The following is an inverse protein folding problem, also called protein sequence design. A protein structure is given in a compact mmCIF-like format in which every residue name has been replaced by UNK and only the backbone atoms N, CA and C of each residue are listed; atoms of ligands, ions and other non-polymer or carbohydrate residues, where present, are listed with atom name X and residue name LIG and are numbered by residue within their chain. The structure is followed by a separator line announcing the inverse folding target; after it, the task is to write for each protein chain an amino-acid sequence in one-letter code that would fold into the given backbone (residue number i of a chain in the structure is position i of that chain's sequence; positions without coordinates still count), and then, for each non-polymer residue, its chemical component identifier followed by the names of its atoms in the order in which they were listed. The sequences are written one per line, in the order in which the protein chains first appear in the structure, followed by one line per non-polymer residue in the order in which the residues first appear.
data_IF_088673512156
#
_entry.id   IF_088673512156
#
_cell.length_a   1.000
_cell.length_b   1.000
_cell.length_c   1.000
_cell.angle_alpha   90.00
_cell.angle_beta   90.00
_cell.angle_gamma   90.00
#
_symmetry.space_group_name_H-M   'P 1'
#
loop_
_entity.id
_entity.type
_entity.pdbx_description
1 polymer ?
#
# COMPACT_ATOMS: atom_id res chain seq x y z
N UNK A 1 65.32 32.22 34.63
CA UNK A 1 64.77 30.78 34.74
C UNK A 1 63.25 30.35 35.21
N UNK A 2 62.87 29.95 33.96
CA UNK A 2 61.94 28.58 34.57
C UNK A 2 60.85 29.17 35.53
N UNK A 3 59.44 28.69 35.24
CA UNK A 3 58.95 27.86 34.26
C UNK A 3 57.26 27.55 35.21
N UNK A 4 56.21 27.91 34.45
CA UNK A 4 54.94 26.59 34.52
C UNK A 4 53.90 27.04 35.78
N UNK A 5 52.80 26.93 35.89
CA UNK A 5 51.65 26.55 35.52
C UNK A 5 50.53 27.40 34.97
N UNK A 6 49.90 27.40 33.43
CA UNK A 6 48.59 27.56 33.38
C UNK A 6 48.01 25.99 32.09
N UNK A 7 48.41 25.19 33.01
CA UNK A 7 47.33 23.78 32.43
C UNK A 7 46.42 23.74 32.91
N UNK A 8 45.34 23.84 32.61
CA UNK A 8 44.32 23.64 33.23
C UNK A 8 42.65 24.05 32.58
N UNK A 9 42.94 24.15 31.30
CA UNK A 9 42.14 24.58 30.86
C UNK A 9 41.40 24.67 28.87
N UNK A 10 42.26 23.83 28.26
CA UNK A 10 42.72 23.76 26.98
C UNK A 10 42.46 22.57 26.25
N UNK A 11 42.25 21.46 27.64
CA UNK A 11 41.96 19.76 26.83
C UNK A 11 40.64 19.56 27.15
N UNK A 12 39.44 20.60 27.36
CA UNK A 12 38.14 20.13 27.12
C UNK A 12 37.54 21.06 26.09
N UNK A 13 37.92 21.79 25.05
CA UNK A 13 37.20 22.25 23.94
C UNK A 13 37.63 21.81 22.56
N UNK A 14 38.21 20.44 22.34
CA UNK A 14 38.34 19.40 21.21
C UNK A 14 37.95 18.68 21.39
N UNK A 15 37.50 17.69 22.45
CA UNK A 15 36.45 16.74 22.45
C UNK A 15 34.97 16.62 22.80
N UNK A 16 34.46 17.50 22.10
CA UNK A 16 33.25 17.66 21.31
C UNK A 16 33.07 17.76 20.09
N UNK A 17 33.69 17.25 19.05
CA UNK A 17 32.91 17.73 17.42
C UNK A 17 32.28 16.09 17.79
N UNK A 18 30.85 16.20 17.67
CA UNK A 18 30.09 15.07 17.68
C UNK A 18 29.87 14.53 16.21
N UNK A 19 30.52 13.60 16.20
CA UNK A 19 30.07 13.38 14.84
C UNK A 19 29.09 13.18 14.15
N UNK A 20 28.12 14.05 13.60
CA UNK A 20 26.28 14.24 13.41
C UNK A 20 26.34 13.07 12.18
N UNK A 21 25.76 12.27 12.03
CA UNK A 21 25.45 11.28 11.43
C UNK A 21 24.67 12.16 10.13
N UNK A 22 25.20 11.89 9.03
CA UNK A 22 24.01 12.44 7.92
C UNK A 22 22.64 12.42 7.61
N UNK A 23 22.53 11.08 8.44
CA UNK A 23 20.87 11.23 8.81
C UNK A 23 20.57 12.17 9.77
N UNK A 24 21.62 12.15 11.03
CA UNK A 24 20.63 13.24 12.14
C UNK A 24 20.18 15.07 10.90
N UNK A 25 21.67 15.30 10.44
CA UNK A 25 21.48 16.36 9.47
C UNK A 25 20.46 16.50 8.61
N UNK A 26 20.24 15.69 8.15
CA UNK A 26 19.06 15.21 7.20
C UNK A 26 17.92 15.59 8.24
N UNK A 27 17.52 14.78 9.26
CA UNK A 27 16.47 14.77 10.06
C UNK A 27 16.55 16.22 10.58
N UNK A 28 17.73 16.71 11.50
CA UNK A 28 17.44 18.73 11.78
C UNK A 28 17.08 19.55 10.72
N UNK A 29 18.04 18.84 8.85
CA UNK A 29 17.32 19.84 8.34
C UNK A 29 15.76 19.72 7.91
N UNK A 30 15.27 18.71 7.45
CA UNK A 30 13.72 18.14 7.85
C UNK A 30 13.15 19.09 8.53
N UNK A 31 13.47 19.13 9.88
CA UNK A 31 13.20 19.57 11.19
C UNK A 31 13.32 21.25 11.41
N UNK A 32 13.92 22.32 10.43
CA UNK A 32 14.45 23.49 10.22
C UNK A 32 13.04 23.81 9.01
N UNK A 33 13.20 23.18 7.96
CA UNK A 33 12.24 23.58 6.64
C UNK A 33 10.72 23.20 6.99
N UNK A 34 10.41 22.82 8.01
CA UNK A 34 8.73 22.03 8.56
C UNK A 34 8.67 23.40 9.91
N UNK A 35 9.23 24.13 10.49
CA UNK A 35 9.02 25.15 11.29
C UNK A 35 9.47 26.76 10.41
N UNK A 36 8.04 27.15 10.31
CA UNK A 36 7.85 28.43 10.06
C UNK A 36 8.16 29.55 11.44
N UNK A 37 8.37 30.83 11.36
CA UNK A 37 8.74 31.22 12.53
C UNK A 37 7.97 32.18 13.47
N UNK A 38 7.87 30.71 14.63
CA UNK A 38 7.64 31.71 15.95
C UNK A 38 7.39 31.15 17.37
N UNK A 39 8.55 31.18 17.98
CA UNK A 39 8.28 31.42 19.78
C UNK A 39 8.00 30.45 20.47
N UNK A 40 8.69 29.98 21.43
CA UNK A 40 8.39 29.81 23.32
C UNK A 40 8.67 28.04 23.57
N UNK A 41 10.01 27.99 23.68
CA UNK A 41 9.94 27.45 25.10
C UNK A 41 9.23 26.31 25.31
N UNK A 42 9.99 25.22 26.15
CA UNK A 42 10.09 24.39 26.91
C UNK A 42 10.01 22.73 26.84
N UNK A 43 10.52 22.26 27.57
CA UNK A 43 10.40 20.67 27.93
C UNK A 43 9.72 19.36 27.31
N UNK A 44 10.71 18.46 27.21
CA UNK A 44 11.04 16.81 27.29
C UNK A 44 9.64 16.14 26.10
N UNK A 45 10.54 15.53 25.38
CA UNK A 45 9.94 14.05 25.00
C UNK A 45 7.89 13.94 25.06
N UNK A 46 7.61 14.28 23.75
CA UNK A 46 6.94 13.69 22.81
C UNK A 46 6.97 14.06 21.27
N UNK A 47 7.97 13.51 20.58
CA UNK A 47 7.68 13.83 18.88
C UNK A 47 6.35 13.72 19.10
N UNK A 48 6.22 14.82 18.22
CA UNK A 48 4.73 14.92 17.36
C UNK A 48 4.64 14.28 16.20
N UNK A 49 4.49 13.01 16.25
CA UNK A 49 4.05 12.40 14.58
C UNK A 49 3.23 13.08 14.39
N UNK A 50 4.36 13.25 12.57
CA UNK A 50 4.29 14.29 11.88
C UNK A 50 3.10 13.82 11.29
N UNK A 51 2.09 14.90 10.52
CA UNK A 51 0.55 14.68 10.07
C UNK A 51 0.38 13.81 8.40
N UNK A 52 1.17 12.82 9.10
CA UNK A 52 1.12 11.64 7.96
C UNK A 52 -0.37 11.40 8.06
N UNK A 53 -0.93 11.75 6.90
CA UNK A 53 -2.34 11.51 6.10
C UNK A 53 -2.31 10.13 5.56
N UNK A 54 -3.21 9.09 5.58
CA UNK A 54 -3.74 8.31 4.99
C UNK A 54 -3.70 8.44 3.54
N UNK A 55 -3.04 7.39 2.30
CA UNK A 55 -3.04 7.87 1.58
C UNK A 55 -4.50 7.68 0.78
N UNK A 56 -4.90 8.42 -0.07
CA UNK A 56 -6.83 8.52 -0.57
C UNK A 56 -6.79 7.47 -1.76
N UNK A 57 -7.34 6.45 -1.46
CA UNK A 57 -7.77 5.26 -2.50
C UNK A 57 -8.85 5.26 -3.16
N UNK A 58 -8.74 4.92 -4.66
CA UNK A 58 -9.95 5.04 -5.29
C UNK A 58 -11.02 4.45 -5.13
N UNK A 59 -11.39 4.06 -4.43
CA UNK A 59 -12.34 2.54 -3.65
C UNK A 59 -12.80 3.55 -2.43
N UNK A 60 -14.22 4.42 -2.56
CA UNK A 60 -14.41 5.11 -1.71
C UNK A 60 -15.16 4.62 0.20
N UNK A 61 -15.77 3.23 -0.24
CA UNK A 61 -16.09 2.60 1.27
C UNK A 61 -14.38 2.24 1.89
N UNK A 62 -13.15 2.02 1.04
CA UNK A 62 -11.90 1.43 1.35
C UNK A 62 -11.47 3.18 2.10
N UNK A 63 -12.03 4.29 1.77
CA UNK A 63 -11.26 5.55 2.90
C UNK A 63 -11.87 5.87 3.58
N UNK A 64 -13.34 5.59 3.94
CA UNK A 64 -13.95 5.71 5.48
C UNK A 64 -13.19 4.60 6.03
N UNK A 65 -13.09 3.01 6.10
CA UNK A 65 -12.51 2.20 6.96
C UNK A 65 -10.97 2.35 6.99
N UNK A 66 -10.02 2.83 5.96
CA UNK A 66 -8.65 3.65 6.68
C UNK A 66 -8.63 4.76 7.42
N UNK A 67 -9.61 6.27 7.57
CA UNK A 67 -9.74 7.31 8.50
C UNK A 67 -10.27 6.66 9.54
N UNK A 68 -11.23 5.74 9.73
CA UNK A 68 -11.43 5.13 11.50
C UNK A 68 -10.65 4.92 12.01
N UNK A 69 -9.89 3.07 11.29
CA UNK A 69 -8.38 2.92 11.73
C UNK A 69 -7.24 3.82 12.23
N UNK A 70 -6.97 4.92 11.13
CA UNK A 70 -5.87 5.27 11.71
C UNK A 70 -6.70 6.71 12.53
N UNK A 71 -7.11 7.55 12.91
CA UNK A 71 -7.70 7.64 14.11
C UNK A 71 -7.82 6.96 15.25
N UNK A 72 -8.47 5.66 15.15
CA UNK A 72 -8.26 4.81 16.57
C UNK A 72 -6.64 4.34 16.86
N UNK A 73 -6.00 4.23 15.58
CA UNK A 73 -4.57 3.19 15.58
C UNK A 73 -3.00 4.32 15.73
N UNK A 74 -3.23 5.51 15.18
CA UNK A 74 -2.44 6.30 14.68
C UNK A 74 -1.62 5.31 13.02
N UNK A 75 -1.62 4.60 12.77
CA UNK A 75 -0.72 4.17 11.70
C UNK A 75 -1.60 4.57 9.93
N UNK A 76 -0.60 4.31 9.32
CA UNK A 76 -1.32 4.87 8.44
C UNK A 76 -0.87 3.95 7.07
N UNK A 77 -0.17 2.71 7.10
CA UNK A 77 -0.49 1.67 6.00
C UNK A 77 -2.03 0.82 5.97
N UNK A 78 -2.55 0.70 4.82
CA UNK A 78 -3.49 -0.02 4.02
C UNK A 78 -3.08 -1.91 5.02
N UNK A 79 -3.02 -2.35 5.74
CA UNK A 79 -2.50 -3.71 6.35
C UNK A 79 -3.97 -5.05 5.71
N UNK A 80 -3.55 -5.66 4.38
CA UNK A 80 -4.45 -6.81 4.06
C UNK A 80 -4.69 -7.78 4.80
N UNK A 81 -5.43 -8.84 4.74
CA UNK A 81 -4.98 -10.33 4.94
C UNK A 81 -6.51 -11.17 4.60
N UNK A 82 -6.22 -12.13 4.58
CA UNK A 82 -6.99 -13.27 4.00
C UNK A 82 -6.71 -13.99 2.54
N UNK A 83 -7.71 -13.21 1.70
CA UNK A 83 -7.36 -13.51 0.17
C UNK A 83 -7.18 -11.82 -0.21
N UNK A 84 -6.17 -11.21 -0.21
CA UNK A 84 -6.05 -9.75 -0.32
C UNK A 84 -5.54 -9.43 -1.88
N UNK A 85 -5.24 -10.34 -2.87
CA UNK A 85 -5.06 -10.25 -3.82
C UNK A 85 -6.46 -9.82 -4.85
N UNK A 86 -7.68 -10.15 -4.56
CA UNK A 86 -8.48 -9.38 -5.21
C UNK A 86 -8.73 -8.11 -5.04
N UNK A 87 -8.71 -7.40 -3.48
CA UNK A 87 -8.74 -5.98 -3.59
C UNK A 87 -7.70 -5.31 -3.92
N UNK A 88 -6.48 -5.93 -4.15
CA UNK A 88 -5.48 -5.31 -5.02
C UNK A 88 -5.66 -5.50 -6.48
N UNK A 89 -6.22 -6.47 -6.98
CA UNK A 89 -6.16 -5.82 -8.34
C UNK A 89 -7.22 -5.16 -8.61
N UNK A 90 -8.22 -4.97 -8.05
CA UNK A 90 -9.42 -3.98 -8.51
C UNK A 90 -8.72 -2.65 -7.76
N UNK A 91 -8.18 -2.46 -6.66
CA UNK A 91 -7.13 -1.07 -6.30
C UNK A 91 -5.88 -0.45 -7.48
N UNK A 92 -5.16 -1.60 -8.55
CA UNK A 92 -4.47 -1.06 -9.21
C UNK A 92 -5.00 -1.48 -10.38
N UNK A 93 -5.97 -1.96 -11.18
CA UNK A 93 -6.52 -1.60 -12.23
C UNK A 93 -7.51 -0.18 -12.21
N UNK A 94 -7.88 0.16 -10.60
CA UNK A 94 -8.98 1.41 -10.99
C UNK A 94 -7.54 2.89 -10.78
N UNK A 95 -6.45 2.25 -10.51
CA UNK A 95 -5.37 3.51 -10.09
C UNK A 95 -4.72 3.38 -11.53
N UNK A 96 -4.51 2.77 -12.18
CA UNK A 96 -3.97 2.74 -13.47
C UNK A 96 -4.58 2.90 -14.62
N UNK A 97 -6.12 3.08 -14.65
CA UNK A 97 -6.95 3.61 -15.84
C UNK A 97 -7.33 4.79 -15.69
N UNK A 98 -7.63 5.35 -16.43
CA UNK A 98 -8.44 6.65 -16.17
C UNK A 98 -9.97 6.83 -15.04
N UNK A 99 -10.06 7.68 -14.40
CA UNK A 99 -9.87 9.07 -14.64
C UNK A 99 -8.40 9.16 -13.70
N UNK A 100 -8.15 8.61 -12.88
CA UNK A 100 -6.85 8.43 -11.81
C UNK A 100 -5.18 8.08 -12.99
N UNK A 101 -5.37 7.24 -13.58
CA UNK A 101 -4.07 7.57 -14.49
C UNK A 101 -2.38 7.50 -13.45
N UNK A 102 -2.50 6.52 -12.73
CA UNK A 102 -1.26 6.68 -11.73
C UNK A 102 -0.62 5.40 -12.04
N UNK A 103 0.69 5.46 -11.55
CA UNK A 103 1.88 4.43 -11.24
C UNK A 103 1.96 3.97 -10.29
N UNK A 104 1.95 2.51 -10.39
CA UNK A 104 2.07 2.07 -8.93
C UNK A 104 3.34 0.66 -9.31
N UNK A 105 3.64 0.72 -7.95
CA UNK A 105 5.49 -0.31 -7.68
C UNK A 105 4.40 -1.01 -6.67
N UNK A 106 5.05 -2.71 -7.17
CA UNK A 106 4.11 -3.66 -6.72
C UNK A 106 5.55 -4.63 -5.89
N UNK A 107 6.19 -4.74 -4.74
CA UNK A 107 6.73 -5.75 -4.39
C UNK A 107 6.53 -7.19 -3.96
N UNK A 108 6.56 -8.17 -4.61
CA UNK A 108 5.84 -9.33 -4.63
C UNK A 108 6.83 -10.37 -4.02
N UNK A 109 6.73 -11.26 -2.60
CA UNK A 109 7.59 -11.72 -2.15
C UNK A 109 6.87 -13.40 -2.16
N UNK A 110 5.69 -13.51 -2.66
CA UNK A 110 5.44 -14.10 -3.41
C UNK A 110 4.68 -15.11 -4.56
N UNK A 111 5.62 -14.13 -5.44
CA UNK A 111 5.49 -14.32 -6.93
C UNK A 111 4.04 -14.32 -7.25
N UNK A 112 3.09 -14.46 -7.39
CA UNK A 112 1.63 -14.68 -7.03
C UNK A 112 0.83 -13.38 -8.28
N UNK A 113 1.64 -12.25 -7.86
CA UNK A 113 1.34 -10.85 -9.04
C UNK A 113 0.91 -11.73 -10.50
N UNK A 114 0.07 -11.08 -11.14
CA UNK A 114 0.28 -11.64 -12.45
C UNK A 114 -0.37 -10.23 -13.09
N UNK A 115 0.41 -8.94 -13.60
CA UNK A 115 -0.26 -8.01 -14.07
C UNK A 115 -0.97 -8.28 -15.32
N UNK A 116 -0.99 -9.58 -16.03
CA UNK A 116 -1.71 -9.48 -17.27
C UNK A 116 -3.76 -9.94 -16.80
N UNK A 117 -3.50 -10.17 -15.42
CA UNK A 117 -4.84 -10.68 -14.98
C UNK A 117 -5.97 -8.77 -14.20
N UNK A 118 -4.74 -7.86 -15.20
CA UNK A 118 -5.46 -6.55 -14.53
C UNK A 118 -6.29 -5.89 -15.50
N UNK A 119 -5.86 -6.51 -17.29
CA UNK A 119 -6.84 -6.67 -18.17
C UNK A 119 -8.17 -7.31 -18.14
N UNK A 120 -8.40 -7.79 -16.94
CA UNK A 120 -9.49 -8.48 -16.77
C UNK A 120 -10.69 -8.14 -15.33
N UNK A 121 -9.94 -7.26 -15.12
CA UNK A 121 -10.37 -6.84 -13.48
C UNK A 121 -11.29 -5.77 -13.74
N UNK A 122 -12.50 -5.80 -13.46
CA UNK A 122 -13.45 -4.86 -12.70
C UNK A 122 -13.30 -3.42 -12.74
N UNK A 123 -13.30 -2.39 -13.02
CA UNK A 123 -13.05 -1.19 -12.25
C UNK A 123 -14.05 -0.38 -11.80
N UNK A 124 -13.87 -0.21 -10.47
CA UNK A 124 -15.23 0.47 -9.80
C UNK A 124 -15.34 2.00 -9.83
N UNK A 125 -16.65 1.91 -10.66
CA UNK A 125 -17.46 3.38 -11.39
C UNK A 125 -17.92 3.11 -12.77
N UNK A 126 -17.19 2.17 -13.78
CA UNK A 126 -17.91 1.64 -14.65
C UNK A 126 -19.36 1.52 -14.91
N UNK A 127 -20.33 1.59 -13.97
CA UNK A 127 -21.87 1.82 -13.75
C UNK A 127 -22.22 2.12 -14.81
N UNK A 128 -23.12 1.88 -16.07
CA UNK A 128 -23.43 2.26 -17.24
C UNK A 128 -24.29 3.54 -16.75
N UNK A 129 -24.10 5.04 -16.84
CA UNK A 129 -24.91 5.81 -17.50
C UNK A 129 -25.16 5.46 -18.97
N UNK A 130 -26.39 5.56 -19.03
CA UNK A 130 -27.18 5.37 -20.18
C UNK A 130 -27.03 6.80 -20.87
N UNK A 131 -26.51 6.91 -21.53
CA UNK A 131 -26.54 8.70 -22.39
C UNK A 131 -26.49 8.35 -23.78
N UNK A 132 -27.58 8.81 -24.87
CA UNK A 132 -27.61 8.68 -26.39
C UNK A 132 -26.90 9.67 -26.76
N UNK A 133 -25.90 10.10 -26.83
CA UNK A 133 -25.05 11.03 -27.36
C UNK A 133 -23.77 10.55 -27.82
N UNK A 134 -23.29 10.66 -29.20
CA UNK A 134 -22.31 10.43 -29.90
C UNK A 134 -20.87 10.62 -29.70
N UNK A 135 -19.96 10.87 -28.51
CA UNK A 135 -19.23 10.81 -28.27
C UNK A 135 -18.61 9.60 -27.65
N UNK A 136 -17.21 9.62 -27.59
CA UNK A 136 -16.44 7.93 -27.71
C UNK A 136 -15.94 7.97 -26.16
N UNK A 137 -17.51 6.96 -26.28
CA UNK A 137 -17.18 6.53 -24.38
C UNK A 137 -15.66 6.41 -24.05
N UNK A 138 -15.88 6.75 -22.57
CA UNK A 138 -14.86 7.50 -21.49
C UNK A 138 -14.12 5.60 -21.69
N UNK A 139 -12.79 5.38 -21.35
CA UNK A 139 -12.20 4.36 -21.54
C UNK A 139 -12.20 4.00 -19.99
N UNK A 140 -13.25 3.13 -19.85
CA UNK A 140 -13.65 2.44 -18.62
C UNK A 140 -12.80 1.30 -18.09
N UNK A 141 -11.88 0.56 -18.96
CA UNK A 141 -11.22 -0.47 -18.61
C UNK A 141 -9.64 -0.39 -19.14
N UNK A 142 -9.06 -1.31 -18.15
CA UNK A 142 -7.71 -1.65 -18.32
C UNK A 142 -7.13 -1.49 -20.03
N UNK A 143 -6.23 -1.10 -20.66
CA UNK A 143 -5.59 -1.35 -21.55
C UNK A 143 -4.52 -1.80 -21.70
N UNK A 144 -3.62 -2.54 -22.38
CA UNK A 144 -2.56 -3.17 -22.43
C UNK A 144 -1.21 -2.01 -21.88
N UNK A 145 -1.33 -0.93 -22.60
CA UNK A 145 -0.67 0.43 -22.11
C UNK A 145 -0.82 0.87 -21.38
N UNK A 146 -1.83 0.72 -19.61
CA UNK A 146 -1.78 0.48 -19.04
C UNK A 146 -1.28 0.08 -17.96
N UNK A 147 -0.59 -1.15 -18.67
CA UNK A 147 0.52 -2.26 -17.34
C UNK A 147 1.46 -1.56 -17.71
N UNK A 148 2.07 -0.53 -18.56
CA UNK A 148 3.30 0.12 -18.55
C UNK A 148 3.40 1.04 -17.43
N UNK A 149 2.56 0.74 -16.69
CA UNK A 149 2.87 1.49 -15.16
C UNK A 149 2.27 1.08 -14.06
N UNK A 150 2.38 -0.51 -14.01
CA UNK A 150 2.71 -1.33 -13.51
C UNK A 150 4.46 -1.63 -12.73
N UNK A 151 4.95 -1.64 -12.05
CA UNK A 151 6.20 -1.88 -11.83
C UNK A 151 6.32 -2.96 -10.77
N UNK A 152 6.99 -4.36 -11.12
CA UNK A 152 6.62 -5.36 -10.48
C UNK A 152 8.10 -5.90 -10.09
N UNK A 153 8.45 -5.66 -8.61
CA UNK A 153 9.95 -6.19 -8.41
C UNK A 153 9.40 -7.75 -7.53
N UNK A 154 9.96 -8.49 -8.26
CA UNK A 154 9.87 -9.84 -7.53
C UNK A 154 10.86 -10.42 -6.95
N UNK A 155 11.08 -10.53 -5.21
CA UNK A 155 11.77 -11.36 -4.66
C UNK A 155 12.13 -12.89 -4.53
N UNK A 156 13.69 -13.29 -4.75
CA UNK A 156 13.21 -14.70 -4.36
C UNK A 156 12.69 -15.12 -3.55
N UNK A 157 11.79 -15.91 -4.11
CA UNK A 157 11.10 -17.10 -2.59
C UNK A 157 12.03 -17.43 -1.85
N UNK A 158 11.11 -17.34 -0.61
CA UNK A 158 12.38 -17.30 0.89
C UNK A 158 13.32 -16.42 1.52
N UNK A 159 13.71 -15.44 0.65
CA UNK A 159 14.63 -14.71 1.37
C UNK A 159 13.89 -13.17 1.87
N UNK A 160 13.28 -13.50 2.73
CA UNK A 160 12.68 -12.39 3.11
C UNK A 160 14.00 -11.00 4.38
N UNK A 161 14.31 -11.48 4.55
CA UNK A 161 15.45 -11.18 5.05
C UNK A 161 16.28 -9.36 4.85
N UNK A 162 15.62 -8.94 3.55
CA UNK A 162 15.76 -8.03 2.36
C UNK A 162 14.54 -7.02 2.23
N UNK A 163 13.36 -7.15 3.20
CA UNK A 163 12.34 -6.01 2.75
C UNK A 163 12.50 -4.63 2.23
N UNK A 164 13.32 -4.59 3.58
CA UNK A 164 13.56 -2.86 3.45
C UNK A 164 13.97 -2.08 1.95
N UNK A 165 15.70 -3.22 1.35
CA UNK A 165 16.46 -3.39 0.56
C UNK A 165 15.70 -3.76 -0.66
N UNK A 166 14.64 -4.48 -0.59
CA UNK A 166 13.59 -4.40 -2.11
C UNK A 166 12.60 -3.44 -2.05
N UNK A 167 11.86 -2.53 -0.91
CA UNK A 167 11.34 -1.43 -1.03
C UNK A 167 12.30 -0.56 -1.35
N UNK A 168 13.41 -0.20 -0.76
CA UNK A 168 14.68 0.44 -1.35
C UNK A 168 14.74 0.88 -2.74
N UNK A 169 14.75 -0.46 -3.48
CA UNK A 169 15.28 -0.60 -4.85
C UNK A 169 14.33 -0.09 -5.71
N UNK A 170 12.93 -0.33 -5.12
CA UNK A 170 11.98 -0.70 -6.09
C UNK A 170 11.64 1.02 -6.32
N UNK A 171 12.18 1.71 -4.78
CA UNK A 171 11.47 3.19 -4.95
C UNK A 171 12.75 4.29 -5.60
N UNK A 172 13.84 4.16 -5.50
CA UNK A 172 15.12 4.20 -6.35
C UNK A 172 14.36 3.50 -7.91
N UNK A 173 13.88 2.93 -8.13
CA UNK A 173 14.13 2.81 -9.59
C UNK A 173 12.88 3.58 -10.24
N UNK A 174 11.50 3.94 -9.05
CA UNK A 174 10.86 4.46 -9.49
C UNK A 174 10.70 6.40 -9.69
N UNK A 175 11.95 6.48 -8.79
CA UNK A 175 12.64 7.91 -8.74
C UNK A 175 13.52 8.26 -10.18
N UNK A 176 14.25 6.99 -10.24
CA UNK A 176 15.71 7.35 -10.74
C UNK A 176 15.91 6.68 -12.49
N UNK A 177 14.85 5.56 -12.42
CA UNK A 177 15.50 4.48 -13.18
C UNK A 177 14.35 4.90 -14.59
N UNK A 178 14.84 4.54 -15.66
CA UNK A 178 14.36 4.43 -16.99
C UNK A 178 13.46 3.55 -17.21
N UNK A 179 12.00 3.97 -16.79
CA UNK A 179 10.15 3.40 -17.20
C UNK A 179 10.04 4.55 -18.40
N UNK A 180 8.32 3.67 -18.47
CA UNK A 180 7.64 4.82 -19.36
C UNK A 180 6.39 5.62 -18.60
N UNK A 181 6.90 5.82 -17.68
CA UNK A 181 6.06 6.44 -16.76
C UNK A 181 5.85 7.88 -15.72
N UNK A 182 6.84 8.42 -16.40
CA UNK A 182 7.15 9.87 -16.05
C UNK A 182 6.41 10.65 -16.17
N UNK A 183 5.16 10.46 -17.24
CA UNK A 183 4.03 11.28 -17.36
C UNK A 183 2.86 11.08 -16.31
N UNK A 184 3.09 10.24 -15.06
CA UNK A 184 1.55 9.74 -14.28
C UNK A 184 2.47 9.92 -12.78
N UNK A 185 1.59 10.32 -11.80
CA UNK A 185 1.97 10.24 -10.64
C UNK A 185 2.39 9.17 -9.80
N UNK A 186 3.39 8.91 -9.29
CA UNK A 186 3.37 7.24 -8.92
C UNK A 186 2.76 7.80 -7.01
N UNK A 187 1.62 6.51 -7.52
CA UNK A 187 0.86 6.80 -6.01
C UNK A 187 1.11 5.76 -4.45
N UNK A 188 2.15 5.22 -4.88
CA UNK A 188 2.53 4.64 -3.86
C UNK A 188 3.35 3.11 -3.93
N UNK A 189 3.74 2.44 -3.14
CA UNK A 189 4.37 1.08 -3.46
C UNK A 189 2.90 0.31 -2.52
N UNK A 190 2.73 -0.88 -2.86
CA UNK A 190 2.04 -2.33 -2.84
C UNK A 190 3.07 -3.42 -2.13
N UNK A 191 3.08 -3.62 -0.87
CA UNK A 191 3.90 -5.29 -0.50
C UNK A 191 3.42 -6.43 -0.45
N UNK A 192 3.66 -7.08 -1.43
CA UNK A 192 2.56 -8.34 -0.93
C UNK A 192 3.44 -9.82 -0.33
N UNK A 193 2.99 -10.16 0.96
CA UNK A 193 3.72 -10.81 1.31
C UNK A 193 4.75 -10.37 2.11
N UNK A 194 6.01 -11.20 2.51
CA UNK A 194 7.22 -11.05 3.47
C UNK A 194 7.09 -11.08 4.68
N UNK A 195 6.61 -11.70 5.56
CA UNK A 195 6.43 -11.48 6.94
C UNK A 195 6.13 -10.08 7.76
N UNK A 196 5.59 -8.68 6.95
CA UNK A 196 5.65 -7.75 7.33
C UNK A 196 4.40 -7.59 8.84
N UNK A 197 4.68 -6.89 9.36
CA UNK A 197 3.94 -6.69 10.53
C UNK A 197 4.07 -5.44 11.21
N UNK A 198 2.59 -4.73 10.40
CA UNK A 198 2.88 -3.61 10.71
C UNK A 198 2.20 -3.27 12.04
N UNK A 199 2.31 -3.62 13.23
CA UNK A 199 1.96 -3.70 14.24
C UNK A 199 3.38 -3.78 15.46
N UNK A 200 4.33 -4.32 14.57
CA UNK A 200 5.18 -4.63 15.66
C UNK A 200 6.82 -5.06 14.98
N UNK A 201 7.83 -4.38 15.00
CA UNK A 201 9.48 -4.11 13.88
C UNK A 201 9.33 -3.23 13.24
N UNK A 202 10.15 -2.28 13.21
CA UNK A 202 10.37 -0.97 12.59
C UNK A 202 11.14 -1.20 11.23
N UNK A 203 11.21 -1.75 10.27
CA UNK A 203 11.90 -1.25 8.90
C UNK A 203 11.13 -1.50 7.75
N UNK A 204 9.83 -1.58 7.76
CA UNK A 204 9.29 -1.66 6.74
C UNK A 204 7.93 -0.46 6.83
N UNK A 205 7.86 0.06 7.78
CA UNK A 205 7.39 1.47 8.07
C UNK A 205 8.69 2.44 7.95
N UNK A 206 9.11 1.79 7.26
CA UNK A 206 10.35 3.05 7.21
C UNK A 206 10.86 3.42 5.96
N UNK A 207 9.48 3.16 4.63
CA UNK A 207 9.54 4.42 4.05
C UNK A 207 8.01 4.68 3.84
N UNK A 208 8.33 6.23 3.73
CA UNK A 208 7.08 6.68 3.57
C UNK A 208 5.81 6.49 2.05
N UNK A 209 6.02 5.57 1.53
CA UNK A 209 5.70 5.30 0.30
C UNK A 209 4.85 4.14 0.27
N UNK A 210 5.39 3.28 1.65
CA UNK A 210 4.16 2.37 1.32
C UNK A 210 3.20 2.39 1.78
N UNK A 211 2.01 1.95 0.88
CA UNK A 211 0.71 2.62 0.89
C UNK A 211 -0.55 1.51 1.48
N UNK A 212 0.15 0.37 0.69
CA UNK A 212 -0.45 -0.93 0.96
C UNK A 212 0.36 -2.04 1.42
N UNK A 213 0.12 -3.38 2.55
CA UNK A 213 0.95 -4.38 2.75
C UNK A 213 -0.44 -5.62 2.50
N UNK A 214 0.20 -6.61 2.36
CA UNK A 214 -0.57 -7.67 2.33
C UNK A 214 -0.08 -8.68 2.65
N UNK A 215 -0.57 -9.31 3.91
CA UNK A 215 0.53 -10.22 4.99
C UNK A 215 -0.69 -11.15 6.06
N UNK A 216 -0.25 -12.37 6.28
CA UNK A 216 -0.84 -13.21 7.05
C UNK A 216 -1.48 -12.36 8.69
N UNK A 217 -0.73 -10.94 8.94
CA UNK A 217 -0.86 -10.07 9.80
C UNK A 217 -1.56 -8.66 9.12
N UNK A 218 -3.08 -8.45 9.01
CA UNK A 218 -3.16 -6.94 8.59
C UNK A 218 -4.60 -6.78 9.55
N UNK A 219 -5.11 -5.82 8.99
CA UNK A 219 -6.35 -4.79 9.59
C UNK A 219 -7.81 -4.86 9.13
N UNK A 220 -7.86 -5.14 7.62
CA UNK A 220 -8.79 -5.33 6.78
C UNK A 220 -8.30 -6.58 6.38
N UNK A 221 -9.51 -7.43 6.67
CA UNK A 221 -9.58 -9.04 6.04
C UNK A 221 -10.58 -9.22 4.77
N UNK A 222 -10.31 -9.87 3.92
CA UNK A 222 -10.88 -10.01 2.46
C UNK A 222 -11.35 -11.63 2.39
N UNK A 223 -11.84 -11.91 2.32
CA UNK A 223 -12.76 -13.14 2.12
C UNK A 223 -13.74 -13.65 1.13
N UNK A 224 -14.06 -14.58 0.94
CA UNK A 224 -15.05 -14.76 -0.22
C UNK A 224 -16.44 -14.71 0.46
N UNK A 225 -17.14 -13.91 -0.11
CA UNK A 225 -18.44 -13.61 0.44
C UNK A 225 -18.89 -15.13 1.05
N UNK A 226 -19.96 -14.92 1.96
CA UNK A 226 -20.86 -16.23 2.64
C UNK A 226 -21.59 -16.74 1.36
N UNK A 227 -21.72 -17.85 1.01
CA UNK A 227 -22.22 -19.26 -0.31
C UNK A 227 -22.93 -19.48 0.98
N UNK A 228 -24.28 -20.05 0.92
CA UNK A 228 -24.71 -20.72 1.32
C UNK A 228 -24.52 -21.91 1.77
N UNK A 229 -24.16 -22.80 2.59
CA UNK A 229 -23.38 -23.78 3.36
C UNK A 229 -24.57 -25.02 3.13
N UNK A 230 -24.70 -26.05 2.55
CA UNK A 230 -25.81 -27.89 2.08
C UNK A 230 -25.23 -28.09 2.90
N UNK A 231 -25.63 -28.59 4.07
CA UNK A 231 -25.78 -29.45 4.94
C UNK A 231 -26.41 -30.50 5.40
N UNK A 232 -27.73 -30.40 4.37
CA UNK A 232 -28.18 -31.71 4.10
C UNK A 232 -28.31 -32.33 2.88
N UNK A 233 -27.05 -31.88 2.11
CA UNK A 233 -27.11 -32.93 0.21
C UNK A 233 -26.60 -34.16 0.81
N UNK A 234 -27.08 -34.75 -0.67
CA UNK A 234 -26.18 -35.86 -1.03
C UNK A 234 -25.17 -36.01 -1.62
N UNK A 235 -24.07 -36.86 -1.84
CA UNK A 235 -22.95 -36.99 -2.49
C UNK A 235 -23.32 -36.60 -3.79
N UNK A 236 -24.15 -37.65 -4.39
CA UNK A 236 -24.43 -37.11 -5.78
C UNK A 236 -25.62 -35.93 -6.69
N UNK A 237 -26.01 -35.37 -5.41
CA UNK A 237 -26.65 -33.99 -6.11
C UNK A 237 -25.23 -33.07 -5.67
N UNK A 238 -24.27 -33.33 -4.90
CA UNK A 238 -22.95 -32.32 -4.98
C UNK A 238 -22.44 -32.72 -5.85
N UNK A 239 -22.33 -33.91 -6.72
CA UNK A 239 -22.05 -33.95 -8.00
C UNK A 239 -22.51 -32.86 -9.24
N UNK A 240 -24.20 -33.12 -9.45
CA UNK A 240 -25.13 -32.53 -10.59
C UNK A 240 -25.16 -30.76 -9.80
N UNK A 241 -25.17 -30.28 -9.32
CA UNK A 241 -25.19 -28.95 -9.06
C UNK A 241 -23.46 -28.17 -8.80
N UNK A 242 -22.73 -28.63 -9.10
CA UNK A 242 -21.03 -28.59 -8.86
C UNK A 242 -21.07 -27.05 -9.67
N UNK A 243 -21.63 -27.31 -10.82
CA UNK A 243 -21.31 -25.95 -11.69
C UNK A 243 -21.93 -24.97 -11.37
N UNK A 244 -23.68 -25.43 -11.02
CA UNK A 244 -23.94 -24.27 -10.50
C UNK A 244 -23.34 -23.83 -8.83
N UNK A 245 -23.11 -24.65 -7.90
CA UNK A 245 -22.34 -23.94 -6.94
C UNK A 245 -21.04 -23.28 -7.00
N UNK A 246 -20.35 -23.63 -8.10
CA UNK A 246 -19.44 -23.00 -8.30
C UNK A 246 -19.38 -21.66 -9.25
N UNK A 247 -20.73 -21.15 -10.10
CA UNK A 247 -21.21 -20.10 -10.70
C UNK A 247 -21.64 -19.40 -9.41
N UNK A 248 -22.22 -20.12 -8.33
CA UNK A 248 -22.87 -19.18 -6.97
C UNK A 248 -21.54 -18.56 -6.13
N UNK A 249 -20.57 -19.35 -6.13
CA UNK A 249 -19.50 -19.13 -5.56
C UNK A 249 -18.74 -17.93 -6.43
N UNK A 250 -18.53 -18.22 -7.53
CA UNK A 250 -18.04 -16.77 -8.24
C UNK A 250 -19.33 -15.62 -8.55
N UNK A 251 -20.64 -15.96 -8.16
CA UNK A 251 -20.89 -15.01 -8.30
C UNK A 251 -21.26 -13.77 -7.13
N UNK A 252 -20.75 -14.61 -5.56
CA UNK A 252 -21.04 -14.36 -4.54
C UNK A 252 -19.77 -13.13 -4.08
N UNK A 253 -19.00 -13.04 -4.86
CA UNK A 253 -18.08 -11.83 -5.08
C UNK A 253 -17.01 -11.76 -3.74
N UNK A 254 -16.18 -10.53 -3.35
CA UNK A 254 -15.02 -11.36 -1.98
C UNK A 254 -15.69 -9.51 -1.32
N UNK A 255 -15.44 -10.10 0.06
CA UNK A 255 -16.34 -9.47 1.54
C UNK A 255 -15.04 -8.86 2.07
N UNK A 256 -14.50 -7.46 1.55
CA UNK A 256 -13.59 -6.49 2.73
C UNK A 256 -13.63 -6.12 4.00
N UNK A 257 -13.87 -6.95 5.47
CA UNK A 257 -14.30 -6.95 7.06
C UNK A 257 -13.52 -6.32 7.55
N UNK A 258 -13.19 -5.17 8.42
CA UNK A 258 -12.90 -4.80 9.99
C UNK A 258 -13.38 -4.43 10.83
N UNK A 259 -13.01 -4.44 12.11
CA UNK A 259 -13.37 -3.83 13.04
C UNK A 259 -13.87 -2.50 13.39
N UNK A 260 -13.96 -1.83 12.15
CA UNK A 260 -14.66 -0.90 11.37
C UNK A 260 -15.81 -0.58 10.55
N UNK A 261 -16.27 -1.96 10.57
CA UNK A 261 -17.00 -2.15 9.04
C UNK A 261 -16.48 -2.65 8.19
N UNK A 262 -17.05 -2.57 6.67
CA UNK A 262 -16.63 -3.52 5.87
C UNK A 262 -17.57 -3.40 4.38
N UNK A 263 -17.28 -3.71 3.06
CA UNK A 263 -17.92 -3.33 2.04
C UNK A 263 -17.57 -4.54 0.82
N UNK A 264 -18.48 -5.03 0.30
CA UNK A 264 -18.14 -5.99 -0.62
C UNK A 264 -17.86 -5.74 -2.16
N UNK A 265 -16.58 -6.39 -2.85
CA UNK A 265 -16.05 -5.86 -4.06
C UNK A 265 -16.42 -7.03 -5.37
N UNK A 266 -17.34 -5.84 -5.69
CA UNK A 266 -18.40 -5.90 -7.14
C UNK A 266 -17.44 -6.88 -8.31
N UNK A 267 -18.19 -7.73 -9.18
CA UNK A 267 -18.26 -8.94 -9.93
C UNK A 267 -17.11 -8.85 -11.35
N UNK A 268 -16.64 -9.64 -11.28
CA UNK A 268 -15.71 -9.97 -13.19
C UNK A 268 -17.13 -10.15 -13.86
N UNK A 269 -17.62 -9.46 -14.81
CA UNK A 269 -18.49 -10.09 -15.61
C UNK A 269 -17.82 -10.83 -16.96
N UNK A 270 -17.96 -12.26 -16.18
CA UNK A 270 -17.87 -13.03 -17.16
C UNK A 270 -19.18 -12.81 -18.74
N UNK A 271 -18.91 -12.80 -19.44
CA UNK A 271 -19.48 -12.00 -20.59
C UNK A 271 -19.90 -13.45 -20.90
N UNK A 272 -21.65 -14.04 -21.61
CA UNK A 272 -22.10 -14.78 -22.73
C UNK A 272 -21.07 -14.67 -23.83
#
# INVERSE_FOLDING_TARGET
MRGTTAAGVGARVLGEIEETTLDEVLASLRSSLLQGPNTNDNKAGNIPTSIVRPPIFPIDPLNDLVNRHFRATQSVPLALTGRPHELIYVLVATLIAPPYEKTVAIVDFEGRFDPLRLLATPIEGAAATGSMILEPKPKTAVQRSDLDHVHVLRAARGNFTHIADCVGSIEEYMLYGSHRSRGREWWGTIVIGGGLNPSGSASVAASAKVAVTADWKGWLRVDRAEVSTFWDMSAEEALVDREKRQAAVEAAGWLATSPWGGFSICKRDMGR
#
